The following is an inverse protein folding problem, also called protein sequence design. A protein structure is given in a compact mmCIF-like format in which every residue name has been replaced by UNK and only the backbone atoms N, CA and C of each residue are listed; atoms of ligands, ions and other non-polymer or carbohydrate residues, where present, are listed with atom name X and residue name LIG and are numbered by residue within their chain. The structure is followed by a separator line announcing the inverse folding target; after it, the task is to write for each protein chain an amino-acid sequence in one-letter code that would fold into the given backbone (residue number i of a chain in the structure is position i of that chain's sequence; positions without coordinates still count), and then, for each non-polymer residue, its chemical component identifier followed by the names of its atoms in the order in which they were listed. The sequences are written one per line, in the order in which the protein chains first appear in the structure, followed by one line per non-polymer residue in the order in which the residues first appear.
data_IF_621229605861
#
_entry.id   IF_621229605861
#
_cell.length_a   1.000
_cell.length_b   1.000
_cell.length_c   1.000
_cell.angle_alpha   90.00
_cell.angle_beta   90.00
_cell.angle_gamma   90.00
#
_symmetry.space_group_name_H-M   'P 1'
#
loop_
_entity.id
_entity.type
_entity.pdbx_description
1 polymer ?
#
# COMPACT_ATOMS: atom_id res chain seq x y z
N UNK A 1 10.07 -6.34 -12.67
CA UNK A 1 9.23 -5.57 -12.99
C UNK A 1 7.65 -6.20 -14.05
N UNK A 2 7.88 -7.01 -14.85
CA UNK A 2 6.92 -8.04 -15.59
C UNK A 2 6.18 -8.68 -14.02
N UNK A 3 6.63 -9.07 -13.02
CA UNK A 3 5.61 -9.15 -12.09
C UNK A 3 4.71 -8.23 -11.82
N UNK A 4 5.29 -7.40 -11.21
CA UNK A 4 4.09 -5.85 -10.65
C UNK A 4 3.29 -5.92 -11.73
N UNK A 5 3.64 -5.12 -13.30
CA UNK A 5 2.84 -5.26 -14.04
C UNK A 5 1.49 -6.16 -14.28
N UNK A 6 1.69 -7.72 -13.87
CA UNK A 6 0.85 -8.30 -14.45
C UNK A 6 -0.55 -8.72 -13.03
N UNK A 7 0.15 -7.95 -11.91
CA UNK A 7 -0.85 -7.69 -10.80
C UNK A 7 -1.64 -6.46 -10.86
N UNK A 8 -0.86 -5.20 -11.59
CA UNK A 8 -1.26 -4.03 -11.66
C UNK A 8 -2.44 -4.29 -12.78
N UNK A 9 -2.29 -4.85 -13.29
CA UNK A 9 -3.28 -5.84 -14.37
C UNK A 9 -4.22 -6.32 -13.55
N UNK A 10 -4.01 -7.33 -12.70
CA UNK A 10 -4.80 -7.88 -12.55
C UNK A 10 -6.13 -7.16 -11.07
N UNK A 11 -5.53 -6.46 -10.53
CA UNK A 11 -6.22 -4.98 -9.74
C UNK A 11 -7.17 -4.09 -10.62
N UNK A 12 -6.54 -4.36 -12.14
CA UNK A 12 -7.99 -3.35 -12.92
C UNK A 12 -8.94 -4.44 -12.88
N UNK A 13 -8.66 -5.61 -13.44
CA UNK A 13 -9.52 -6.51 -13.75
C UNK A 13 -9.83 -8.17 -13.24
N UNK A 14 -10.23 -7.95 -11.26
CA UNK A 14 -9.94 -9.08 -10.42
C UNK A 14 -10.19 -10.75 -10.56
N UNK A 15 -9.80 -11.68 -11.01
CA UNK A 15 -10.62 -12.71 -11.36
C UNK A 15 -12.01 -13.05 -9.93
N UNK A 16 -11.26 -12.51 -8.62
CA UNK A 16 -11.68 -12.94 -7.55
C UNK A 16 -12.32 -11.33 -6.77
N UNK A 17 -13.69 -10.97 -6.26
CA UNK A 17 -13.66 -9.84 -5.70
C UNK A 17 -12.79 -9.66 -4.47
N UNK A 18 -12.43 -8.35 -4.65
CA UNK A 18 -11.46 -8.01 -3.73
C UNK A 18 -11.80 -7.31 -2.22
N UNK A 19 -11.17 -7.55 -0.99
CA UNK A 19 -11.78 -7.15 -0.03
C UNK A 19 -10.89 -6.54 1.19
N UNK A 20 -11.22 -6.05 2.21
CA UNK A 20 -10.27 -4.88 2.75
C UNK A 20 -10.31 -6.21 4.24
N UNK A 21 -9.15 -7.30 4.33
CA UNK A 21 -9.32 -8.01 5.78
C UNK A 21 -10.52 -8.86 5.59
N UNK A 22 -11.79 -8.79 5.64
CA UNK A 22 -12.91 -9.54 5.80
C UNK A 22 -13.68 -9.08 4.32
N UNK A 23 -14.48 -10.59 4.10
CA UNK A 23 -14.82 -10.65 2.78
C UNK A 23 -15.93 -9.65 2.71
N UNK A 24 -16.83 -9.67 3.94
CA UNK A 24 -17.97 -8.12 3.77
C UNK A 24 -17.14 -7.13 3.63
N UNK A 25 -16.01 -6.45 4.22
CA UNK A 25 -15.42 -5.29 3.82
C UNK A 25 -14.91 -4.81 2.29
N UNK A 26 -16.35 -4.60 1.52
CA UNK A 26 -16.29 -4.23 0.24
C UNK A 26 -15.15 -2.56 0.22
N UNK A 27 -14.00 -3.07 -0.97
CA UNK A 27 -13.34 -1.34 -1.15
C UNK A 27 -14.17 -0.59 -1.88
N UNK A 28 -14.70 0.51 -1.29
CA UNK A 28 -15.73 2.14 -1.46
C UNK A 28 -15.16 2.65 -3.43
N UNK A 29 -14.05 2.29 -3.39
CA UNK A 29 -13.21 2.68 -4.60
C UNK A 29 -12.24 2.05 -5.14
N UNK A 30 -11.99 1.56 -6.71
CA UNK A 30 -11.24 0.47 -6.82
C UNK A 30 -9.60 0.57 -6.40
N UNK A 31 -8.99 -0.43 -6.31
CA UNK A 31 -7.83 -0.79 -5.45
C UNK A 31 -6.76 -0.65 -6.50
N UNK A 32 -7.10 -0.58 -7.73
CA UNK A 32 -6.03 -0.44 -8.93
C UNK A 32 -5.96 1.08 -8.96
N UNK A 33 -4.76 1.59 -9.40
CA UNK A 33 -4.21 2.90 -9.08
C UNK A 33 -3.77 3.09 -11.06
N UNK A 34 -3.85 3.88 -11.43
CA UNK A 34 -3.23 4.47 -12.79
C UNK A 34 -2.45 5.00 -12.38
N UNK A 35 -1.25 4.69 -13.64
CA UNK A 35 0.39 4.50 -12.91
C UNK A 35 0.84 4.39 -12.22
N UNK A 36 0.25 3.27 -11.16
CA UNK A 36 0.69 2.34 -10.21
C UNK A 36 2.08 1.74 -9.86
N UNK A 37 2.57 1.73 -10.77
CA UNK A 37 3.74 0.75 -11.17
C UNK A 37 5.12 2.15 -11.43
N UNK A 38 5.57 2.27 -10.70
CA UNK A 38 6.47 3.17 -10.96
C UNK A 38 8.05 2.75 -10.86
N UNK A 39 9.05 3.13 -11.86
CA UNK A 39 10.27 2.71 -12.17
C UNK A 39 11.53 3.43 -10.92
N UNK A 40 11.25 3.21 -9.66
CA UNK A 40 11.62 4.38 -8.89
C UNK A 40 12.04 2.96 -7.33
N UNK A 41 13.24 3.67 -6.56
CA UNK A 41 12.80 2.79 -5.38
C UNK A 41 11.84 2.93 -4.29
N UNK A 42 11.50 2.04 -3.71
CA UNK A 42 9.98 1.26 -2.86
C UNK A 42 9.83 3.16 -2.20
N UNK A 43 10.74 3.39 -1.51
CA UNK A 43 10.58 4.71 -0.72
C UNK A 43 10.56 5.70 -1.12
N UNK A 44 10.98 6.24 -2.40
CA UNK A 44 11.06 7.44 -3.25
C UNK A 44 9.86 7.65 -4.12
N UNK A 45 9.24 6.34 -4.37
CA UNK A 45 7.90 6.02 -5.24
C UNK A 45 7.06 6.56 -4.08
N UNK A 46 6.55 5.94 -2.75
CA UNK A 46 5.80 5.96 -1.97
C UNK A 46 5.85 7.70 -1.53
N UNK A 47 7.19 8.56 -1.40
CA UNK A 47 7.37 9.82 -0.77
C UNK A 47 6.54 10.83 -1.68
N UNK A 48 7.13 10.50 -3.64
CA UNK A 48 6.47 11.34 -4.07
C UNK A 48 5.00 11.10 -4.81
N UNK A 49 4.37 10.11 -4.46
CA UNK A 49 3.19 9.62 -4.59
C UNK A 49 2.16 10.53 -4.15
N UNK A 50 1.25 11.11 -4.70
CA UNK A 50 -0.01 12.15 -4.43
C UNK A 50 -0.39 11.72 -3.04
N UNK A 51 -1.57 12.50 -1.96
CA UNK A 51 -1.81 12.35 -1.20
C UNK A 51 -3.20 11.56 -2.08
N UNK A 52 -3.88 10.28 -1.78
CA UNK A 52 -4.88 9.57 -2.27
C UNK A 52 -6.37 9.90 -1.66
N UNK A 53 -6.14 10.66 -0.05
CA UNK A 53 -7.64 10.46 0.61
C UNK A 53 -8.33 11.74 0.21
N UNK A 54 -9.80 11.72 0.31
CA UNK A 54 -10.41 12.90 0.49
C UNK A 54 -10.62 13.33 1.47
N UNK A 55 -10.26 14.78 1.64
CA UNK A 55 -10.16 15.32 2.83
C UNK A 55 -11.46 15.29 3.30
N UNK A 56 -11.80 15.37 4.91
CA UNK A 56 -12.59 15.86 5.49
C UNK A 56 -13.22 17.84 5.23
N UNK A 57 -14.36 18.52 5.83
CA UNK A 57 -14.64 19.57 5.92
C UNK A 57 -13.28 19.90 7.39
N UNK A 58 -13.51 19.80 8.25
CA UNK A 58 -13.01 19.50 9.38
C UNK A 58 -11.50 19.27 10.10
N UNK A 59 -10.71 18.21 9.01
CA UNK A 59 -9.63 17.66 9.13
C UNK A 59 -8.45 18.82 8.52
N UNK A 60 -7.61 18.84 9.42
CA UNK A 60 -6.33 19.24 9.47
C UNK A 60 -5.53 18.26 8.56
N UNK A 61 -4.31 19.56 7.56
CA UNK A 61 -3.78 18.72 6.87
C UNK A 61 -2.45 18.14 7.38
N UNK A 62 -2.33 17.37 7.51
CA UNK A 62 -0.72 16.58 8.42
C UNK A 62 0.12 16.99 7.93
N UNK A 63 1.24 17.25 8.59
CA UNK A 63 2.54 18.13 8.20
C UNK A 63 3.46 16.53 7.68
N UNK A 64 3.24 15.17 8.51
CA UNK A 64 4.00 14.23 8.31
C UNK A 64 3.01 12.67 7.88
N UNK A 65 3.77 11.86 7.42
CA UNK A 65 2.81 10.61 7.76
C UNK A 65 3.91 9.55 7.97
N UNK A 66 3.13 8.62 8.26
CA UNK A 66 3.95 7.42 8.98
C UNK A 66 3.84 6.44 8.35
N UNK A 67 4.79 6.20 7.49
CA UNK A 67 5.60 5.59 6.39
C UNK A 67 5.72 4.19 7.23
N UNK A 68 5.67 2.61 6.60
CA UNK A 68 6.37 1.61 7.47
C UNK A 68 6.86 0.60 6.25
N UNK A 69 7.99 0.42 6.91
CA UNK A 69 8.77 -0.40 5.59
C UNK A 69 9.35 -1.80 6.14
N UNK A 70 9.45 -2.84 5.06
CA UNK A 70 10.32 -4.05 5.61
C UNK A 70 11.87 -3.61 5.89
N UNK A 71 11.86 -4.29 6.88
CA UNK A 71 13.26 -3.98 7.54
C UNK A 71 14.15 -5.31 7.17
N UNK A 72 15.41 -4.57 6.41
CA UNK A 72 16.63 -6.20 5.61
C UNK A 72 17.70 -6.38 6.46
N UNK A 73 17.22 -5.31 7.81
CA UNK A 73 18.84 -5.16 9.07
C UNK A 73 18.50 -6.02 10.63
N UNK A 74 17.47 -6.49 10.41
CA UNK A 74 16.51 -7.34 11.34
C UNK A 74 15.99 -5.64 12.93
N UNK A 75 16.26 -4.97 12.31
CA UNK A 75 15.57 -3.50 13.59
C UNK A 75 14.35 -3.12 13.10
N UNK A 76 13.53 -2.81 14.40
CA UNK A 76 12.61 -2.58 13.90
C UNK A 76 11.32 -3.15 14.42
N UNK A 77 10.12 -3.54 14.76
CA UNK A 77 9.18 -3.97 15.28
C UNK A 77 9.11 -5.61 14.35
N UNK A 78 9.07 -7.06 15.54
CA UNK A 78 8.88 -8.27 15.08
C UNK A 78 7.26 -8.20 14.30
N UNK A 79 6.99 -8.58 13.49
CA UNK A 79 5.49 -9.44 12.64
C UNK A 79 5.72 -10.46 12.28
N UNK A 80 4.56 -11.21 12.43
CA UNK A 80 4.02 -12.81 12.07
C UNK A 80 3.14 -12.47 10.91
N UNK A 81 3.57 -12.15 9.79
CA UNK A 81 2.49 -11.54 8.53
C UNK A 81 3.50 -11.73 7.15
N UNK A 82 4.63 -12.36 7.22
CA UNK A 82 5.07 -12.86 6.16
C UNK A 82 4.96 -14.24 5.58
N UNK A 83 3.93 -14.28 4.84
CA UNK A 83 3.48 -15.58 3.58
C UNK A 83 4.95 -16.91 3.40
N UNK A 84 5.03 -17.77 4.27
CA UNK A 84 5.83 -18.91 4.07
C UNK A 84 5.22 -20.00 2.78
N UNK A 85 4.16 -19.59 2.85
CA UNK A 85 3.64 -21.06 1.62
C UNK A 85 2.32 -20.51 0.99
N UNK A 86 1.80 -21.38 0.11
CA UNK A 86 0.24 -20.89 -0.19
C UNK A 86 -0.62 -20.80 1.16
N UNK A 87 -1.47 -20.06 1.07
CA UNK A 87 -2.43 -19.20 2.17
C UNK A 87 -3.53 -20.56 2.57
N UNK A 88 -3.02 -21.57 1.74
CA UNK A 88 -4.72 -23.13 2.50
C UNK A 88 -3.44 -23.41 3.37
N UNK A 89 -2.34 -23.48 3.80
CA UNK A 89 -1.75 -23.68 4.88
C UNK A 89 -1.30 -23.68 6.21
N UNK A 90 -1.60 -21.83 5.51
CA UNK A 90 -1.99 -21.00 6.96
C UNK A 90 0.20 -21.04 7.74
N UNK A 91 0.62 -20.90 7.00
CA UNK A 91 2.01 -20.70 7.54
C UNK A 91 2.59 -19.34 7.51
N UNK A 92 3.09 -18.45 8.24
CA UNK A 92 3.48 -17.11 8.73
C UNK A 92 4.82 -17.25 9.65
N UNK A 93 5.72 -16.72 8.54
CA UNK A 93 6.80 -16.10 9.17
C UNK A 93 7.09 -15.05 10.09
N UNK A 94 8.47 -14.82 10.33
CA UNK A 94 8.46 -13.02 11.24
C UNK A 94 9.67 -12.38 9.91
N UNK A 95 9.03 -11.23 10.08
CA UNK A 95 9.82 -10.26 10.00
C UNK A 95 9.62 -9.11 10.53
N UNK A 96 10.53 -7.92 10.06
CA UNK A 96 10.85 -6.89 10.64
C UNK A 96 10.06 -5.82 9.54
N UNK A 97 9.41 -4.61 10.47
CA UNK A 97 9.20 -3.71 10.32
C UNK A 97 10.11 -2.46 11.09
N UNK A 98 9.57 -1.41 10.63
CA UNK A 98 10.47 0.02 10.38
C UNK A 98 9.61 0.79 10.59
N UNK A 99 8.99 1.80 10.81
CA UNK A 99 8.22 2.73 11.13
C UNK A 99 9.42 4.51 10.48
N UNK A 100 9.23 5.01 9.63
CA UNK A 100 9.53 6.37 9.91
C UNK A 100 8.36 7.69 9.47
N UNK A 101 8.95 8.88 9.79
CA UNK A 101 8.29 10.09 9.50
C UNK A 101 8.53 10.51 8.31
N UNK A 102 7.80 10.84 7.09
CA UNK A 102 7.86 11.28 6.29
C UNK A 102 7.09 12.45 5.73
N UNK A 103 7.07 13.42 4.96
CA UNK A 103 6.58 14.75 4.62
C UNK A 103 5.66 14.51 4.19
N UNK A 104 4.47 15.29 4.03
CA UNK A 104 3.15 15.11 3.50
C UNK A 104 3.15 15.58 2.29
N UNK A 105 2.78 14.05 1.20
CA UNK A 105 2.87 14.29 -0.64
C UNK A 105 1.89 15.78 -0.36
N UNK A 106 2.07 16.83 -1.05
CA UNK A 106 0.75 17.97 -1.43
C UNK A 106 -0.43 16.74 -2.29
N UNK A 107 -1.41 17.32 -2.20
CA UNK A 107 -2.50 16.36 -2.90
C UNK A 107 -2.20 16.95 -4.62
N UNK A 108 -3.00 16.46 -5.34
CA UNK A 108 -3.77 16.63 -6.38
C UNK A 108 -5.08 16.80 -6.16
N UNK A 109 -5.44 17.65 -7.01
CA UNK A 109 -6.63 18.09 -7.44
C UNK A 109 -7.68 17.30 -8.57
N UNK A 110 -8.32 16.49 -7.80
CA UNK A 110 -8.91 15.36 -8.84
C UNK A 110 -8.30 13.61 -9.50
N UNK A 111 -8.31 12.88 -8.79
CA UNK A 111 -8.18 11.85 -9.40
C UNK A 111 -9.86 11.58 -9.62
N UNK A 112 -9.66 11.72 -11.70
CA UNK A 112 -11.00 11.34 -12.49
C UNK A 112 -11.11 10.43 -12.33
N UNK A 113 -12.68 9.34 -12.22
CA UNK A 113 -12.90 7.93 -12.30
C UNK A 113 -12.41 7.63 -13.79
#
# INVERSE_FOLDING_TARGET
RSLLERIHAALRDPIWPLALGRKSYVPSEPIWIEHGVQDAPLREALFRWPWISTRRRWEEIPEKLLASFESEDGSGVLKMDQPLSSFAERQFGARFVRSEWIPFPQEVKYVSP
#
